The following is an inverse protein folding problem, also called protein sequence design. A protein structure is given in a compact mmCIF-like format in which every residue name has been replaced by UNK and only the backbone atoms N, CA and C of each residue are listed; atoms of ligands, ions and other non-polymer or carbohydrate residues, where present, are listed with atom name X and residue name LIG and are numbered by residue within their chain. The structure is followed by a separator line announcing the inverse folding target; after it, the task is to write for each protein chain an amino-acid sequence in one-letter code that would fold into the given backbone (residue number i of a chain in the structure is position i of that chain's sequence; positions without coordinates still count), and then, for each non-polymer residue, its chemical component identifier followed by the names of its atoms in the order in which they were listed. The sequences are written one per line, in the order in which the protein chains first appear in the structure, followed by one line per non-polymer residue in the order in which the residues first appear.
data_IF_485867975309
#
_entry.id   IF_485867975309
#
_cell.length_a   1.000
_cell.length_b   1.000
_cell.length_c   1.000
_cell.angle_alpha   90.00
_cell.angle_beta   90.00
_cell.angle_gamma   90.00
#
_symmetry.space_group_name_H-M   'P 1'
#
loop_
_entity.id
_entity.type
_entity.pdbx_description
1 polymer ?
#
# COMPACT_ATOMS: atom_id res chain seq x y z
N UNK A 1 38.24 8.96 16.52
CA UNK A 1 39.44 8.16 16.17
C UNK A 1 38.91 8.39 14.15
N UNK A 2 38.82 8.99 13.10
CA UNK A 2 38.39 9.18 12.34
C UNK A 2 38.98 10.20 11.00
N UNK A 3 39.83 11.26 11.89
CA UNK A 3 40.52 12.36 11.08
C UNK A 3 41.51 12.13 10.64
N UNK A 4 41.78 11.29 10.10
CA UNK A 4 43.66 10.91 10.20
C UNK A 4 43.36 10.08 8.64
N UNK A 5 42.43 9.68 8.63
CA UNK A 5 42.38 8.75 6.94
C UNK A 5 42.26 9.69 6.01
N UNK A 6 42.47 9.74 4.66
CA UNK A 6 42.93 10.11 4.00
C UNK A 6 41.49 9.73 2.75
N UNK A 7 40.59 10.31 3.16
CA UNK A 7 39.17 9.47 2.45
C UNK A 7 39.09 10.28 1.71
N UNK A 8 39.74 11.34 1.11
CA UNK A 8 39.08 12.53 0.22
C UNK A 8 40.01 11.48 -0.92
N UNK A 9 41.17 11.26 -0.83
CA UNK A 9 41.73 10.40 -1.65
C UNK A 9 42.00 9.48 -2.35
N UNK A 10 41.55 8.38 -1.13
CA UNK A 10 40.95 7.14 -1.40
C UNK A 10 40.01 6.69 -2.16
N UNK A 11 38.89 8.28 -2.13
CA UNK A 11 37.37 7.82 -2.87
C UNK A 11 37.97 8.30 -4.35
N UNK A 12 38.61 9.20 -4.19
CA UNK A 12 39.09 9.77 -5.44
C UNK A 12 39.83 9.09 -6.86
N UNK A 13 41.43 8.18 -5.38
CA UNK A 13 41.78 7.09 -6.58
C UNK A 13 40.87 6.10 -6.96
N UNK A 14 39.59 5.29 -5.84
CA UNK A 14 39.07 4.75 -6.37
C UNK A 14 37.70 4.70 -7.51
N UNK A 15 37.62 6.24 -7.98
CA UNK A 15 36.85 6.19 -8.75
C UNK A 15 37.18 6.88 -10.12
N UNK A 16 38.87 7.12 -10.03
CA UNK A 16 39.70 7.28 -10.98
C UNK A 16 39.80 5.83 -11.48
N UNK A 17 40.06 4.98 -11.15
CA UNK A 17 40.76 3.69 -11.05
C UNK A 17 38.97 2.54 -11.79
N UNK A 18 38.10 2.51 -11.01
CA UNK A 18 36.75 2.26 -11.54
C UNK A 18 36.04 3.16 -12.98
N UNK A 19 37.04 3.87 -13.26
CA UNK A 19 36.30 5.06 -14.50
C UNK A 19 34.84 5.94 -14.30
N UNK A 20 34.99 6.04 -12.87
CA UNK A 20 33.44 6.69 -12.65
C UNK A 20 34.46 8.49 -12.07
N UNK A 21 33.61 9.21 -12.68
CA UNK A 21 33.84 10.88 -12.00
C UNK A 21 34.05 10.80 -10.90
N UNK A 22 35.02 12.40 -10.55
CA UNK A 22 35.33 12.38 -9.26
C UNK A 22 34.49 13.36 -8.72
N UNK A 23 33.69 11.95 -7.45
CA UNK A 23 32.43 12.16 -6.79
C UNK A 23 32.44 13.74 -6.16
N UNK A 24 33.79 14.00 -5.36
CA UNK A 24 34.06 15.36 -4.71
C UNK A 24 33.83 16.20 -5.71
N UNK A 25 34.53 16.09 -7.07
CA UNK A 25 34.62 17.46 -7.82
C UNK A 25 32.98 17.74 -8.11
N UNK A 26 32.65 16.69 -8.59
CA UNK A 26 31.06 16.49 -9.02
C UNK A 26 29.90 16.95 -8.13
N UNK A 27 30.00 16.68 -6.76
CA UNK A 27 29.04 16.92 -5.83
C UNK A 27 29.45 18.79 -5.20
N UNK A 28 30.57 18.66 -5.65
CA UNK A 28 31.37 20.25 -5.40
C UNK A 28 30.44 21.15 -6.85
N UNK A 29 30.44 20.95 -8.04
CA UNK A 29 30.17 21.56 -8.90
C UNK A 29 28.52 21.71 -8.89
N UNK A 30 27.53 20.22 -8.22
CA UNK A 30 26.42 19.99 -8.56
C UNK A 30 25.56 20.99 -7.44
N UNK A 31 26.34 21.09 -6.03
CA UNK A 31 25.87 22.13 -4.69
C UNK A 31 26.09 23.62 -5.55
N UNK A 32 26.56 23.84 -6.79
CA UNK A 32 27.19 25.08 -7.48
C UNK A 32 25.75 25.66 -8.37
N UNK A 33 24.54 24.37 -8.51
CA UNK A 33 23.82 24.89 -9.26
C UNK A 33 22.32 25.33 -8.01
N UNK A 34 22.69 24.83 -7.34
CA UNK A 34 21.85 25.58 -6.21
C UNK A 34 21.88 26.95 -5.71
N UNK A 35 20.92 27.84 -5.57
CA UNK A 35 21.64 29.14 -5.04
C UNK A 35 22.04 29.00 -3.56
N UNK A 36 22.60 30.09 -2.65
CA UNK A 36 23.19 29.70 -1.55
C UNK A 36 22.04 29.76 -0.89
N UNK A 37 21.52 28.43 -0.22
CA UNK A 37 20.70 28.68 0.61
C UNK A 37 21.65 28.39 2.18
N UNK A 38 21.10 28.51 2.89
CA UNK A 38 21.65 28.58 4.74
C UNK A 38 21.51 26.85 4.96
N UNK A 39 20.28 26.50 4.38
CA UNK A 39 19.95 25.11 4.41
C UNK A 39 20.57 24.43 2.77
N UNK A 40 21.46 23.76 3.09
CA UNK A 40 21.96 23.22 1.63
C UNK A 40 21.05 22.19 0.37
N UNK A 41 20.74 21.13 1.82
CA UNK A 41 19.80 20.15 1.00
C UNK A 41 19.37 19.69 2.59
N UNK A 42 17.89 19.11 2.63
CA UNK A 42 17.68 18.74 4.16
C UNK A 42 18.17 17.13 4.15
N UNK A 43 18.40 16.44 5.35
CA UNK A 43 19.50 15.66 5.03
C UNK A 43 18.10 14.21 5.11
N UNK A 44 16.96 15.10 5.38
CA UNK A 44 15.76 14.04 5.44
C UNK A 44 14.97 13.86 4.08
N UNK A 45 15.60 14.82 3.02
CA UNK A 45 15.73 14.48 1.50
C UNK A 45 16.86 13.23 1.34
N UNK A 46 17.77 13.18 1.51
CA UNK A 46 18.83 12.19 1.31
C UNK A 46 18.40 10.98 1.84
N UNK A 47 17.95 10.59 3.26
CA UNK A 47 17.60 9.45 3.87
C UNK A 47 16.33 8.97 2.64
N UNK A 48 15.77 9.99 2.66
CA UNK A 48 14.21 9.71 1.64
C UNK A 48 14.51 8.87 0.56
N UNK A 49 15.89 9.80 -0.38
CA UNK A 49 16.12 9.14 -1.65
C UNK A 49 17.02 8.01 -1.73
N UNK A 50 17.35 7.89 -0.56
CA UNK A 50 18.57 6.43 0.19
C UNK A 50 17.69 5.45 -0.18
N UNK A 51 16.43 5.46 0.90
CA UNK A 51 15.43 4.47 1.05
C UNK A 51 14.26 3.92 0.15
N UNK A 52 14.24 4.91 -1.01
CA UNK A 52 13.50 4.87 -1.58
C UNK A 52 14.26 4.04 -3.19
N UNK A 53 15.94 4.76 -3.28
CA UNK A 53 16.86 3.67 -4.52
C UNK A 53 16.96 2.42 -3.88
N UNK A 54 16.66 2.26 -2.85
CA UNK A 54 17.33 0.91 -2.31
C UNK A 54 15.84 -0.15 -2.33
N UNK A 55 14.54 0.26 -2.04
CA UNK A 55 13.34 -0.32 -2.35
C UNK A 55 13.65 -0.34 -4.17
N UNK A 56 14.05 0.48 -4.77
CA UNK A 56 13.72 0.28 -6.30
C UNK A 56 15.04 -0.85 -6.32
N UNK A 57 15.97 -1.03 -6.06
CA UNK A 57 16.75 -2.25 -6.42
C UNK A 57 16.46 -3.47 -5.60
N UNK A 58 15.49 -3.73 -4.54
CA UNK A 58 14.85 -4.66 -4.30
C UNK A 58 13.57 -5.03 -5.51
N UNK A 59 12.89 -3.75 -6.05
CA UNK A 59 11.83 -4.33 -6.87
C UNK A 59 12.47 -4.48 -8.33
N UNK A 60 13.77 -4.38 -8.75
CA UNK A 60 14.56 -5.07 -9.78
C UNK A 60 14.62 -6.65 -10.04
N UNK A 61 15.06 -6.89 -8.39
CA UNK A 61 15.61 -8.06 -8.26
C UNK A 61 14.13 -9.74 -8.30
N UNK A 62 13.17 -8.72 -6.88
CA UNK A 62 11.86 -9.73 -7.14
C UNK A 62 10.81 -9.31 -8.40
N UNK A 63 10.71 -8.38 -8.93
CA UNK A 63 9.55 -8.57 -10.23
C UNK A 63 9.86 -8.84 -11.07
N UNK A 64 11.25 -8.62 -11.76
CA UNK A 64 11.75 -9.03 -13.19
C UNK A 64 11.57 -10.36 -13.05
N UNK A 65 12.58 -11.49 -12.39
CA UNK A 65 12.41 -12.81 -12.16
C UNK A 65 11.07 -13.32 -11.52
N UNK A 66 10.06 -12.90 -11.64
CA UNK A 66 8.83 -13.48 -10.61
C UNK A 66 7.53 -12.83 -11.98
N UNK A 67 7.46 -12.81 -12.84
CA UNK A 67 6.39 -12.06 -14.10
C UNK A 67 4.99 -13.07 -13.95
N UNK A 68 4.96 -14.18 -13.00
CA UNK A 68 3.74 -15.15 -12.80
C UNK A 68 3.38 -14.61 -11.90
N UNK A 69 3.54 -13.74 -10.92
CA UNK A 69 3.22 -13.32 -9.53
C UNK A 69 1.24 -12.70 -9.99
N UNK A 70 1.18 -12.42 -9.13
CA UNK A 70 0.15 -11.16 -9.15
C UNK A 70 0.47 -10.00 -8.26
N UNK A 71 0.72 -8.97 -9.10
CA UNK A 71 1.68 -7.78 -8.81
C UNK A 71 0.71 -6.87 -8.41
N UNK A 72 1.08 -5.94 -7.93
CA UNK A 72 0.03 -4.51 -7.83
C UNK A 72 0.32 -3.99 -9.07
N UNK A 73 -1.03 -2.56 -9.06
CA UNK A 73 -1.53 -2.64 -10.02
C UNK A 73 -0.64 -1.66 -11.39
N UNK A 74 0.13 -1.02 -10.50
CA UNK A 74 1.63 0.02 -11.08
C UNK A 74 2.48 -0.90 -11.74
N UNK A 75 2.61 -1.85 -11.26
CA UNK A 75 4.00 -3.28 -11.90
C UNK A 75 3.28 -3.53 -12.89
N UNK A 76 1.81 -4.05 -13.14
CA UNK A 76 1.44 -4.56 -14.21
C UNK A 76 0.80 -3.66 -15.31
N UNK A 77 1.08 -2.13 -14.81
CA UNK A 77 1.12 -1.31 -15.55
C UNK A 77 2.72 -0.86 -16.52
N UNK A 78 3.13 -0.21 -15.62
CA UNK A 78 4.55 0.29 -15.68
C UNK A 78 5.85 -1.00 -16.35
N UNK A 79 5.46 -2.17 -16.05
CA UNK A 79 6.19 -3.11 -16.88
C UNK A 79 5.95 -4.00 -18.07
N UNK A 80 4.57 -3.37 -18.15
CA UNK A 80 3.92 -4.01 -19.84
C UNK A 80 3.83 -3.24 -20.77
N UNK A 81 4.87 -3.73 -22.10
CA UNK A 81 5.93 -2.74 -23.05
C UNK A 81 4.37 -1.99 -24.13
N UNK A 82 3.09 -2.86 -24.06
CA UNK A 82 1.83 -2.18 -24.68
C UNK A 82 0.86 -0.95 -24.14
N UNK A 83 1.59 -1.00 -22.34
CA UNK A 83 1.20 -0.36 -21.85
C UNK A 83 1.24 1.21 -22.14
N UNK A 84 0.17 2.61 -22.28
CA UNK A 84 0.99 4.05 -22.11
C UNK A 84 1.59 4.00 -20.93
N UNK A 85 1.75 3.51 -19.67
CA UNK A 85 1.90 3.64 -18.70
C UNK A 85 3.73 2.98 -18.48
N UNK A 86 3.69 2.20 -19.67
CA UNK A 86 5.15 1.32 -20.06
C UNK A 86 6.29 2.44 -19.62
N UNK A 87 6.87 2.50 -18.49
CA UNK A 87 8.54 2.97 -18.25
C UNK A 87 9.59 1.98 -18.86
N UNK A 88 10.67 2.54 -20.06
CA UNK A 88 12.17 1.88 -20.27
C UNK A 88 12.55 1.73 -19.94
N UNK A 89 13.52 0.87 -20.05
CA UNK A 89 14.33 0.23 -18.63
C UNK A 89 15.96 0.53 -19.16
N UNK A 90 16.15 0.21 -20.04
CA UNK A 90 17.76 0.26 -20.37
C UNK A 90 18.94 1.03 -19.19
N UNK A 91 18.40 1.87 -18.92
CA UNK A 91 19.67 2.53 -18.07
C UNK A 91 19.55 2.44 -16.96
N UNK A 92 18.12 1.90 -16.35
CA UNK A 92 17.88 2.43 -14.43
C UNK A 92 18.24 1.78 -13.96
N UNK A 93 18.81 1.76 -13.00
CA UNK A 93 19.54 0.91 -11.83
C UNK A 93 18.51 0.47 -10.75
N UNK A 94 17.38 1.73 -10.98
CA UNK A 94 16.29 1.07 -9.63
C UNK A 94 15.17 1.04 -9.93
N UNK A 95 13.96 0.59 -9.64
CA UNK A 95 12.60 0.62 -10.05
C UNK A 95 11.69 0.98 -9.39
N UNK A 96 11.43 1.86 -9.71
CA UNK A 96 10.46 2.71 -8.54
C UNK A 96 8.79 3.49 -9.35
N UNK A 97 8.06 2.92 -8.61
CA UNK A 97 6.57 3.66 -9.01
C UNK A 97 6.68 4.62 -9.20
N UNK A 98 6.69 4.78 -10.98
CA UNK A 98 6.58 6.98 -11.40
C UNK A 98 4.98 7.08 -11.90
N UNK A 99 4.56 5.65 -12.02
CA UNK A 99 2.74 5.74 -12.68
C UNK A 99 1.68 5.43 -11.28
N UNK A 100 0.58 5.72 -12.35
CA UNK A 100 -0.73 5.23 -11.06
C UNK A 100 -0.36 5.16 -9.42
N UNK A 101 -0.27 6.79 -8.97
CA UNK A 101 0.20 7.33 -7.70
C UNK A 101 -1.32 7.78 -7.12
N UNK A 102 -2.34 7.84 -7.76
CA UNK A 102 -2.98 8.38 -7.49
C UNK A 102 -3.71 7.10 -6.08
N UNK A 103 -3.50 7.04 -4.76
CA UNK A 103 -4.16 6.52 -4.01
C UNK A 103 -4.57 7.37 -2.82
N UNK A 104 -5.79 6.48 -2.49
CA UNK A 104 -7.19 7.50 -1.31
C UNK A 104 -6.64 6.95 -0.23
N UNK A 105 -6.55 7.86 0.48
CA UNK A 105 -6.39 7.62 1.98
C UNK A 105 -7.83 7.50 2.72
N UNK A 106 -7.86 6.35 3.75
CA UNK A 106 -8.92 6.60 4.15
C UNK A 106 -8.76 6.89 6.10
N UNK A 107 -9.55 7.26 6.44
CA UNK A 107 -9.09 7.83 8.51
C UNK A 107 -9.93 8.35 9.26
N UNK A 108 -9.68 8.60 10.12
CA UNK A 108 -10.94 9.81 11.14
C UNK A 108 -10.04 11.18 11.42
N UNK A 109 -11.09 11.40 11.48
CA UNK A 109 -10.36 13.13 12.40
C UNK A 109 -9.68 13.10 13.02
N UNK A 110 -8.46 13.91 13.32
CA UNK A 110 -7.63 14.15 14.05
C UNK A 110 -6.81 12.80 14.99
N UNK A 111 -6.88 11.83 13.89
CA UNK A 111 -5.84 10.45 13.90
C UNK A 111 -4.96 10.68 12.51
N UNK A 112 -3.42 10.84 13.12
CA UNK A 112 -2.67 10.93 12.15
C UNK A 112 -1.91 9.63 11.58
N UNK A 113 -3.21 8.62 11.15
CA UNK A 113 -2.81 7.58 10.63
C UNK A 113 -3.31 6.82 9.27
N UNK A 114 -2.85 6.88 8.18
CA UNK A 114 -3.73 6.85 6.89
C UNK A 114 -3.52 5.54 6.15
N UNK A 115 -3.73 4.60 6.50
CA UNK A 115 -4.33 3.45 5.53
C UNK A 115 -4.22 3.96 4.40
N UNK A 116 -3.82 3.36 2.93
CA UNK A 116 -4.40 3.92 1.75
C UNK A 116 -4.94 2.59 0.66
N UNK A 117 -5.41 3.06 -0.05
CA UNK A 117 -6.47 2.40 -1.14
C UNK A 117 -5.74 2.65 -2.65
N UNK A 118 -4.85 1.82 -3.61
CA UNK A 118 -4.67 1.86 -4.92
C UNK A 118 -5.94 1.77 -5.66
N UNK A 119 -5.77 2.23 -6.76
CA UNK A 119 -6.82 2.56 -7.95
C UNK A 119 -7.28 0.72 -8.16
N UNK A 120 -7.10 -0.42 -7.88
CA UNK A 120 -7.34 -1.64 -7.88
C UNK A 120 -7.85 -2.06 -6.70
N UNK A 121 -8.29 -1.37 -5.72
CA UNK A 121 -8.54 -1.93 -4.34
C UNK A 121 -7.69 -2.42 -3.46
N UNK A 122 -6.03 -2.56 -3.67
CA UNK A 122 -5.18 -2.64 -3.12
C UNK A 122 -5.19 -1.60 -1.97
N UNK A 123 -5.55 -2.70 -0.35
CA UNK A 123 -5.22 -2.12 0.73
C UNK A 123 -4.10 -2.02 1.15
N UNK A 124 -3.20 -1.18 1.79
CA UNK A 124 -1.89 -0.98 2.20
C UNK A 124 -2.25 -0.20 3.85
N UNK A 125 -2.42 -1.60 5.34
CA UNK A 125 -2.80 -0.57 6.70
C UNK A 125 -2.10 0.22 6.92
N UNK A 126 -0.94 -0.11 6.91
CA UNK A 126 0.49 0.73 7.74
C UNK A 126 1.27 1.42 6.74
N UNK A 127 1.83 2.40 7.46
CA UNK A 127 3.09 3.51 6.45
C UNK A 127 3.95 2.38 6.45
N UNK A 128 4.00 2.32 4.65
CA UNK A 128 5.16 1.85 4.46
C UNK A 128 5.37 -0.03 4.49
N UNK A 129 4.16 0.11 4.95
CA UNK A 129 3.77 -1.69 5.15
C UNK A 129 3.10 -2.60 3.64
N UNK A 130 2.92 -3.62 4.49
CA UNK A 130 2.41 -4.99 3.19
C UNK A 130 1.05 -4.37 2.98
N UNK A 131 0.32 -5.20 2.36
CA UNK A 131 -0.94 -4.88 1.37
C UNK A 131 -1.70 -6.22 1.64
N UNK A 132 -3.12 -5.99 1.55
CA UNK A 132 -4.12 -7.35 1.67
C UNK A 132 -4.80 -6.93 -0.04
N UNK A 133 -4.89 -8.06 -0.21
CA UNK A 133 -5.84 -8.14 -1.95
C UNK A 133 -6.44 -8.87 -2.12
N UNK A 134 -7.76 -8.75 -2.89
CA UNK A 134 -8.97 -9.64 -3.26
C UNK A 134 -9.12 -10.15 -4.48
N UNK A 135 -9.25 -11.21 -4.31
CA UNK A 135 -9.90 -12.17 -5.65
C UNK A 135 -10.89 -13.11 -5.80
N UNK A 136 -11.21 -13.34 -6.93
CA UNK A 136 -12.02 -14.67 -7.34
C UNK A 136 -11.36 -15.74 -7.81
N UNK A 137 -11.33 -17.17 -7.74
CA UNK A 137 -10.63 -17.92 -8.21
C UNK A 137 -11.74 -19.20 -8.33
N UNK A 138 -12.64 -19.40 -9.64
CA UNK A 138 -13.01 -20.34 -9.58
C UNK A 138 -12.51 -22.04 -9.63
N UNK A 139 -13.62 -23.12 -9.35
CA UNK A 139 -12.71 -24.16 -9.74
C UNK A 139 -12.30 -24.54 -11.05
N UNK A 140 -12.88 -24.08 -12.34
CA UNK A 140 -12.61 -24.03 -13.62
C UNK A 140 -11.36 -23.33 -13.80
N UNK A 141 -10.92 -22.41 -12.85
CA UNK A 141 -9.73 -22.03 -12.99
C UNK A 141 -9.23 -20.31 -13.52
N UNK A 142 -11.24 -19.91 -14.01
CA UNK A 142 -11.03 -18.53 -14.58
C UNK A 142 -10.63 -17.62 -13.25
N UNK A 143 -10.36 -16.55 -13.19
CA UNK A 143 -9.85 -15.52 -12.11
C UNK A 143 -10.02 -14.30 -12.31
N UNK A 144 -10.62 -12.96 -10.91
CA UNK A 144 -10.76 -11.88 -11.33
C UNK A 144 -9.58 -11.38 -10.25
N UNK A 145 -8.21 -10.70 -11.12
CA UNK A 145 -7.42 -10.08 -10.52
C UNK A 145 -7.63 -8.84 -10.53
N UNK A 146 -8.23 -8.20 -9.48
CA UNK A 146 -8.25 -6.45 -10.11
C UNK A 146 -7.19 -5.61 -10.37
N UNK A 147 -5.68 -6.17 -10.10
CA UNK A 147 -4.26 -5.39 -10.69
C UNK A 147 -4.55 -5.88 -12.18
N UNK A 148 -4.95 -7.17 -12.87
CA UNK A 148 -5.04 -7.23 -14.09
C UNK A 148 -6.25 -7.13 -14.93
N UNK A 149 -7.19 -6.17 -14.19
CA UNK A 149 -8.30 -6.22 -15.01
C UNK A 149 -7.94 -4.70 -15.93
N UNK A 150 -8.71 -4.66 -16.94
CA UNK A 150 -8.75 -3.41 -17.87
C UNK A 150 -9.29 -2.10 -17.23
N UNK A 151 -9.58 -0.91 -17.78
CA UNK A 151 -9.98 0.21 -16.94
C UNK A 151 -11.40 0.21 -17.05
N UNK A 152 -12.36 -0.39 -18.18
CA UNK A 152 -13.54 -0.56 -18.20
C UNK A 152 -13.95 -1.43 -17.03
N UNK A 153 -13.43 -2.67 -16.43
CA UNK A 153 -13.83 -3.58 -15.48
C UNK A 153 -13.76 -3.26 -14.39
N UNK A 154 -13.24 -2.06 -13.85
CA UNK A 154 -12.92 -1.83 -12.56
C UNK A 154 -13.51 -0.03 -12.39
N UNK A 155 -14.34 -0.25 -11.10
CA UNK A 155 -14.85 1.34 -10.57
C UNK A 155 -13.98 1.88 -9.53
N UNK A 156 -14.13 2.84 -8.69
CA UNK A 156 -14.23 3.38 -7.31
C UNK A 156 -14.49 4.63 -7.45
N UNK A 157 -15.26 4.84 -6.21
CA UNK A 157 -15.57 5.63 -5.52
C UNK A 157 -15.23 5.84 -4.50
N UNK A 158 -15.52 7.27 -3.79
CA UNK A 158 -14.73 7.78 -2.90
C UNK A 158 -16.48 8.18 -2.19
N UNK A 159 -16.48 7.45 -1.35
CA UNK A 159 -17.79 8.35 0.07
C UNK A 159 -17.57 8.95 1.22
N UNK A 160 -18.38 10.15 1.18
CA UNK A 160 -17.48 11.06 1.92
C UNK A 160 -18.74 11.11 3.26
N UNK A 161 -19.99 10.22 3.52
CA UNK A 161 -20.52 10.10 4.54
C UNK A 161 -21.29 8.75 5.15
N UNK A 162 -21.24 8.59 6.14
CA UNK A 162 -20.87 8.84 7.27
C UNK A 162 -19.23 9.05 7.71
N UNK A 163 -18.53 8.76 6.72
CA UNK A 163 -16.90 8.66 6.97
C UNK A 163 -16.44 8.62 5.74
N UNK A 164 -14.83 8.74 5.69
CA UNK A 164 -14.02 8.84 4.44
C UNK A 164 -14.02 6.80 4.32
N UNK A 165 -14.75 6.03 2.82
CA UNK A 165 -14.76 4.75 2.36
C UNK A 165 -14.27 5.25 0.85
N UNK A 166 -13.51 4.21 0.80
CA UNK A 166 -13.13 3.48 -0.59
C UNK A 166 -13.39 2.67 -0.96
N UNK A 167 -14.63 2.95 -2.06
CA UNK A 167 -15.02 1.86 -2.43
C UNK A 167 -14.78 1.08 -3.57
N UNK A 168 -14.23 -0.19 -4.43
CA UNK A 168 -13.56 -0.49 -5.53
C UNK A 168 -14.46 -1.74 -6.05
N UNK A 169 -14.83 -1.54 -7.18
CA UNK A 169 -15.69 -2.85 -7.76
C UNK A 169 -15.27 -3.14 -9.04
N UNK A 170 -14.67 -4.65 -9.54
CA UNK A 170 -14.20 -5.33 -10.39
C UNK A 170 -14.86 -6.43 -10.80
N UNK A 171 -15.11 -6.20 -11.82
CA UNK A 171 -16.30 -7.09 -12.54
C UNK A 171 -15.90 -7.68 -13.74
N UNK A 172 -15.49 -8.93 -14.41
CA UNK A 172 -15.26 -9.48 -15.17
C UNK A 172 -16.28 -10.86 -15.17
N UNK A 173 -16.30 -11.34 -16.60
CA UNK A 173 -17.24 -12.63 -17.10
C UNK A 173 -17.88 -13.35 -15.95
N UNK A 174 -18.49 -13.04 -15.41
CA UNK A 174 -19.30 -13.19 -13.64
C UNK A 174 -19.24 -13.56 -12.82
N UNK A 175 -18.23 -12.90 -12.90
CA UNK A 175 -17.12 -12.66 -11.40
C UNK A 175 -17.20 -11.03 -10.85
N UNK A 176 -17.63 -11.12 -10.17
CA UNK A 176 -17.52 -9.47 -9.55
C UNK A 176 -17.06 -9.45 -7.82
N UNK A 177 -16.01 -8.67 -7.40
CA UNK A 177 -15.70 -8.23 -5.78
C UNK A 177 -16.00 -6.51 -5.97
N UNK A 178 -16.80 -6.56 -4.85
CA UNK A 178 -17.07 -4.97 -4.47
C UNK A 178 -16.09 -5.53 -2.99
N UNK A 179 -15.46 -4.20 -2.37
CA UNK A 179 -14.82 -4.02 -1.57
C UNK A 179 -14.62 -2.38 -1.01
N UNK A 180 -15.19 -2.47 -0.01
CA UNK A 180 -15.27 -1.28 0.97
C UNK A 180 -14.65 -0.99 1.76
N UNK A 181 -13.30 -0.14 1.63
CA UNK A 181 -12.17 -0.12 2.66
C UNK A 181 -13.07 1.46 3.80
N UNK A 182 -12.56 1.35 5.10
CA UNK A 182 -12.59 2.28 6.35
C UNK A 182 -11.64 2.27 7.22
N UNK A 183 -11.58 3.46 7.88
CA UNK A 183 -10.92 3.20 9.53
C UNK A 183 -11.64 3.45 10.19
N UNK A 184 -12.11 3.02 11.82
CA UNK A 184 -13.08 2.92 12.48
C UNK A 184 -12.40 2.50 13.71
N UNK A 185 -12.66 3.13 14.80
CA UNK A 185 -12.47 2.77 16.49
C UNK A 185 -13.39 1.94 16.74
N UNK A 186 -12.28 0.86 16.81
CA UNK A 186 -12.08 -0.67 17.95
C UNK A 186 -11.94 -0.40 19.17
N UNK A 187 -12.85 -0.08 20.05
CA UNK A 187 -12.32 0.69 21.82
C UNK A 187 -11.68 1.98 21.20
N UNK A 188 -10.00 1.83 21.83
CA UNK A 188 -9.19 2.58 21.80
C UNK A 188 -7.86 2.72 20.68
N UNK A 189 -8.66 1.22 19.74
CA UNK A 189 -7.91 0.88 18.62
C UNK A 189 -8.55 1.52 17.43
N UNK A 190 -7.19 2.53 16.55
CA UNK A 190 -8.19 2.33 14.92
C UNK A 190 -8.15 1.38 14.72
N UNK A 191 -8.34 1.00 13.73
CA UNK A 191 -8.84 -0.33 12.78
C UNK A 191 -9.34 -0.02 11.46
N UNK A 192 -8.42 -0.29 10.75
CA UNK A 192 -9.00 -0.84 8.88
C UNK A 192 -10.26 -1.67 8.78
N UNK A 193 -11.07 -1.49 8.57
CA UNK A 193 -12.10 -2.50 8.16
C UNK A 193 -12.39 -2.33 6.69
N UNK A 194 -12.32 -3.79 6.09
CA UNK A 194 -12.86 -3.97 4.60
C UNK A 194 -13.69 -4.75 4.69
N UNK A 195 -15.14 -4.55 4.13
CA UNK A 195 -16.06 -5.09 3.78
C UNK A 195 -16.28 -5.05 2.06
N UNK A 196 -16.04 -6.88 2.06
CA UNK A 196 -16.04 -7.51 0.29
C UNK A 196 -17.21 -8.13 0.30
N UNK A 197 -17.87 -7.75 -0.24
CA UNK A 197 -19.04 -8.40 -0.83
C UNK A 197 -18.28 -9.29 -2.61
N UNK A 198 -18.85 -10.90 -2.51
CA UNK A 198 -17.86 -11.50 -3.52
C UNK A 198 -19.36 -12.16 -4.61
N UNK A 199 -19.46 -12.26 -5.62
CA UNK A 199 -20.38 -13.18 -6.28
C UNK A 199 -19.98 -13.46 -7.51
N UNK A 200 -20.46 -14.79 -7.82
CA UNK A 200 -19.89 -15.89 -9.12
C UNK A 200 -20.82 -16.32 -9.52
N UNK A 201 -21.15 -16.65 -10.76
CA UNK A 201 -21.54 -17.63 -11.72
C UNK A 201 -21.19 -19.04 -11.49
N UNK A 202 -19.88 -19.07 -11.19
CA UNK A 202 -19.54 -20.62 -10.96
C UNK A 202 -19.13 -21.15 -9.30
N UNK A 203 -18.44 -22.30 -9.07
CA UNK A 203 -18.66 -22.55 -7.59
C UNK A 203 -16.75 -22.42 -8.10
N UNK A 204 -16.33 -21.60 -6.38
CA UNK A 204 -15.25 -20.67 -6.53
C UNK A 204 -14.62 -20.47 -4.83
N UNK A 205 -13.78 -19.62 -4.82
CA UNK A 205 -13.63 -18.88 -3.63
C UNK A 205 -13.57 -17.43 -3.89
N UNK A 206 -13.65 -16.77 -2.72
CA UNK A 206 -13.03 -15.57 -2.54
C UNK A 206 -12.12 -15.45 -1.74
N UNK A 207 -11.01 -15.08 -2.48
CA UNK A 207 -9.63 -15.08 -1.25
C UNK A 207 -8.92 -13.77 -0.57
N UNK A 208 -9.00 -13.44 0.39
CA UNK A 208 -8.14 -12.04 1.08
C UNK A 208 -6.12 -12.91 0.75
N UNK A 209 -5.74 -12.57 0.71
CA UNK A 209 -4.20 -12.67 0.51
C UNK A 209 -3.71 -11.37 0.87
N UNK A 210 -2.51 -11.71 1.46
CA UNK A 210 -1.77 -11.12 2.04
C UNK A 210 -0.61 -10.68 1.28
N UNK A 211 0.25 -9.63 0.82
CA UNK A 211 0.87 -9.15 0.04
C UNK A 211 2.33 -8.53 0.37
N UNK A 212 3.51 -9.15 -0.03
CA UNK A 212 4.61 -8.24 0.79
C UNK A 212 4.95 -7.59 -0.51
N UNK A 213 4.02 -6.42 -0.87
CA UNK A 213 4.43 -4.94 -1.29
C UNK A 213 3.11 -4.39 -1.14
N UNK A 214 3.75 -2.90 -1.18
CA UNK A 214 2.62 -1.60 -1.78
C UNK A 214 2.43 -0.98 -3.07
N UNK A 215 1.85 -0.09 -2.91
CA UNK A 215 1.61 1.09 -4.34
C UNK A 215 2.96 1.65 -4.36
N UNK A 216 3.69 1.34 -3.35
CA UNK A 216 5.07 2.18 -3.94
C UNK A 216 6.07 1.18 -4.51
N UNK A 217 6.27 -0.45 -3.58
CA UNK A 217 6.48 -1.36 -4.14
C UNK A 217 6.58 -2.42 -2.83
N UNK A 218 8.00 -3.50 -2.74
CA UNK A 218 8.00 -4.50 -2.12
C UNK A 218 8.51 -3.98 -0.72
N UNK A 219 7.62 -4.55 0.28
CA UNK A 219 7.65 -4.22 1.65
C UNK A 219 7.59 -5.82 2.55
N UNK A 220 8.25 -5.96 3.44
CA UNK A 220 8.88 -7.26 3.89
C UNK A 220 7.65 -8.18 4.68
N UNK A 221 7.56 -9.26 4.25
CA UNK A 221 6.84 -10.04 5.09
C UNK A 221 7.91 -11.44 5.12
N UNK A 222 8.60 -11.28 6.40
CA UNK A 222 9.04 -12.52 7.41
C UNK A 222 8.61 -13.37 7.65
N UNK A 223 7.36 -13.24 8.09
CA UNK A 223 6.69 -14.69 8.61
C UNK A 223 5.21 -14.18 8.78
N UNK A 224 4.30 -15.28 8.56
CA UNK A 224 3.13 -15.41 8.93
C UNK A 224 2.75 -16.69 9.71
N UNK A 225 1.79 -16.37 10.80
CA UNK A 225 0.88 -17.45 11.27
C UNK A 225 -0.13 -17.30 11.40
N UNK A 226 -1.24 -18.68 11.60
CA UNK A 226 -2.29 -18.08 11.80
C UNK A 226 -2.34 -17.83 13.55
N UNK A 227 -3.60 -17.07 13.29
CA UNK A 227 -3.95 -15.96 14.95
C UNK A 227 -4.59 -17.77 15.81
N UNK A 228 -4.44 -17.47 17.31
CA UNK A 228 -4.86 -18.36 18.00
C UNK A 228 -6.45 -19.06 18.02
N UNK A 229 -7.26 -17.75 17.50
CA UNK A 229 -8.73 -18.24 17.40
C UNK A 229 -9.09 -19.24 15.96
N UNK A 230 -7.72 -18.78 14.95
CA UNK A 230 -7.84 -20.20 13.70
C UNK A 230 -8.80 -18.93 12.65
N UNK A 231 -9.38 -17.47 12.77
CA UNK A 231 -10.09 -16.55 12.07
C UNK A 231 -8.90 -15.33 11.74
N UNK A 232 -7.59 -15.84 11.35
CA UNK A 232 -6.90 -14.65 11.27
C UNK A 232 -5.07 -15.32 10.72
N UNK A 233 -4.54 -14.05 10.70
CA UNK A 233 -3.17 -14.04 10.00
C UNK A 233 -2.65 -13.29 11.07
N UNK A 234 -1.76 -13.45 11.62
CA UNK A 234 -0.45 -12.53 12.33
C UNK A 234 0.70 -12.21 11.45
N UNK A 235 0.81 -11.30 10.77
CA UNK A 235 1.78 -10.94 10.10
C UNK A 235 3.13 -10.36 10.96
N UNK A 236 4.66 -11.06 10.40
CA UNK A 236 5.99 -10.19 11.51
C UNK A 236 5.68 -10.51 13.10
N UNK A 237 4.41 -11.54 13.27
CA UNK A 237 4.56 -11.28 14.88
C UNK A 237 4.22 -9.61 15.55
N UNK A 238 3.54 -8.63 14.61
CA UNK A 238 3.44 -7.54 15.48
C UNK A 238 2.12 -7.33 14.78
N UNK A 239 1.33 -7.51 13.68
CA UNK A 239 0.02 -6.95 13.10
C UNK A 239 -0.93 -8.59 12.80
N UNK A 240 -2.03 -8.00 13.46
CA UNK A 240 -3.11 -9.36 12.87
C UNK A 240 -4.01 -8.77 12.08
N UNK A 241 -4.23 -9.69 10.81
CA UNK A 241 -5.75 -9.74 9.61
C UNK A 241 -6.57 -10.59 10.48
N UNK A 242 -7.79 -10.48 10.88
CA UNK A 242 -8.35 -10.93 11.09
C UNK A 242 -9.88 -10.61 10.43
N UNK A 243 -10.55 -12.29 10.17
CA UNK A 243 -11.73 -12.39 9.56
C UNK A 243 -12.62 -12.64 10.10
N UNK A 244 -14.26 -11.86 9.63
CA UNK A 244 -15.22 -12.22 10.35
C UNK A 244 -15.98 -13.41 10.52
N UNK A 245 -15.57 -14.50 9.81
CA UNK A 245 -15.15 -16.05 10.18
C UNK A 245 -13.97 -16.96 9.48
N UNK A 246 -13.87 -17.81 10.00
CA UNK A 246 -12.96 -18.90 9.74
C UNK A 246 -13.04 -19.09 8.01
N UNK A 247 -11.50 -19.14 7.36
CA UNK A 247 -11.46 -19.36 6.26
C UNK A 247 -11.59 -20.90 5.94
N UNK A 248 -12.12 -21.56 4.83
CA UNK A 248 -12.61 -22.79 4.48
C UNK A 248 -11.41 -24.05 3.98
N UNK A 249 -9.92 -22.68 4.09
CA UNK A 249 -8.59 -23.19 3.66
C UNK A 249 -8.12 -22.06 3.79
N UNK A 250 -6.28 -22.53 4.16
CA UNK A 250 -5.56 -21.46 4.00
C UNK A 250 -4.37 -21.92 3.28
N UNK A 251 -3.43 -20.72 2.28
CA UNK A 251 -2.58 -21.34 1.67
C UNK A 251 -1.31 -20.27 1.69
N UNK A 252 0.18 -20.83 2.55
CA UNK A 252 0.91 -19.57 2.24
C UNK A 252 2.42 -20.76 1.39
N UNK A 253 2.85 -19.45 0.74
CA UNK A 253 3.92 -19.61 -0.18
C UNK A 253 4.88 -19.05 0.20
N UNK A 254 6.33 -19.58 0.34
CA UNK A 254 7.67 -18.60 0.32
C UNK A 254 8.07 -17.98 -1.07
N UNK A 255 8.90 -17.39 -1.23
CA UNK A 255 9.96 -16.62 -2.17
C UNK A 255 10.23 -18.03 -3.42
N UNK A 256 11.08 -19.15 -2.67
CA UNK A 256 11.42 -20.18 -3.96
C UNK A 256 10.31 -21.37 -4.36
N UNK A 257 9.03 -21.13 -4.11
CA UNK A 257 8.06 -21.69 -4.21
C UNK A 257 7.22 -20.95 -5.25
N UNK A 258 6.98 -19.75 -5.21
CA UNK A 258 6.77 -18.52 -6.19
C UNK A 258 5.34 -18.18 -5.31
N UNK A 259 4.62 -17.88 -6.11
CA UNK A 259 3.13 -17.02 -5.74
C UNK A 259 2.39 -17.88 -4.90
N UNK A 260 1.53 -17.71 -3.95
CA UNK A 260 0.56 -18.10 -3.30
C UNK A 260 -1.08 -18.70 -4.04
N UNK A 261 -1.33 -17.80 -5.24
CA UNK A 261 -1.54 -17.85 -6.25
C UNK A 261 -1.74 -18.94 -7.12
N UNK A 262 -0.57 -19.41 -7.30
CA UNK A 262 -0.06 -20.96 -7.98
C UNK A 262 -0.50 -22.04 -7.23
N UNK A 263 -1.05 -22.03 -6.58
CA UNK A 263 -1.00 -23.17 -5.93
C UNK A 263 -1.94 -23.32 -4.42
N UNK A 264 -3.17 -22.77 -4.92
CA UNK A 264 -4.65 -22.41 -4.49
C UNK A 264 -5.00 -23.52 -4.12
N UNK A 265 -5.15 -24.67 -5.00
CA UNK A 265 -5.84 -25.63 -4.78
C UNK A 265 -5.16 -27.39 -3.93
N UNK A 266 -4.31 -27.12 -3.71
CA UNK A 266 -3.47 -28.16 -2.85
C UNK A 266 -4.19 -28.47 -1.56
N UNK A 267 -3.77 -29.48 -1.03
CA UNK A 267 -4.70 -29.95 0.14
C UNK A 267 -3.53 -29.37 1.51
N UNK A 268 -2.65 -29.06 1.41
CA UNK A 268 -1.81 -28.75 2.39
C UNK A 268 -1.99 -27.45 3.16
N UNK A 269 -2.13 -28.11 4.56
CA UNK A 269 -2.45 -26.62 5.52
C UNK A 269 -1.34 -25.93 6.53
N UNK A 270 -1.06 -25.26 6.02
CA UNK A 270 0.34 -24.50 6.56
C UNK A 270 -0.45 -23.57 7.57
N UNK A 271 0.12 -23.69 9.14
CA UNK A 271 -0.42 -22.89 10.07
C UNK A 271 0.56 -22.12 10.10
N UNK A 272 2.01 -22.05 10.02
CA UNK A 272 2.80 -20.62 9.70
C UNK A 272 4.13 -21.17 8.74
N UNK A 273 4.61 -20.02 8.28
CA UNK A 273 5.76 -19.94 7.23
C UNK A 273 7.02 -18.72 7.37
N UNK A 274 7.91 -19.26 7.48
CA UNK A 274 9.01 -18.17 7.97
C UNK A 274 9.84 -18.25 6.40
N UNK A 275 10.30 -16.90 5.74
CA UNK A 275 10.37 -16.55 4.61
C UNK A 275 11.96 -15.83 4.63
N UNK A 276 13.03 -16.29 4.27
CA UNK A 276 14.20 -15.63 4.46
C UNK A 276 14.38 -14.38 3.29
N UNK A 277 14.15 -14.73 2.42
CA UNK A 277 13.77 -13.13 1.12
C UNK A 277 12.81 -11.98 1.91
N UNK A 278 11.83 -12.56 2.63
CA UNK A 278 10.73 -10.99 3.33
C UNK A 278 9.93 -11.19 2.38
N UNK A 279 9.35 -12.50 1.58
CA UNK A 279 8.49 -12.14 0.32
C UNK A 279 7.58 -13.43 0.86
N UNK A 280 7.43 -13.61 1.97
CA UNK A 280 6.21 -14.58 2.10
C UNK A 280 4.53 -14.24 1.58
N UNK A 281 3.68 -14.77 1.27
CA UNK A 281 2.35 -14.68 1.16
C UNK A 281 1.57 -15.32 1.13
N UNK A 282 0.34 -15.39 1.64
CA UNK A 282 -0.48 -15.95 1.97
C UNK A 282 -1.86 -15.20 1.63
N UNK A 283 -3.12 -16.51 1.26
CA UNK A 283 -4.18 -16.77 0.83
C UNK A 283 -5.16 -17.35 1.78
N UNK A 284 -6.03 -16.80 2.19
CA UNK A 284 -7.49 -17.22 3.01
C UNK A 284 -8.62 -17.57 2.14
N UNK A 285 -9.25 -18.54 1.97
CA UNK A 285 -10.01 -19.13 0.80
C UNK A 285 -11.62 -19.36 1.76
N UNK A 286 -12.36 -18.13 1.00
CA UNK A 286 -13.70 -18.37 1.15
C UNK A 286 -14.80 -18.56 0.28
N UNK A 287 -15.34 -20.08 0.41
CA UNK A 287 -16.21 -20.57 -0.72
C UNK A 287 -16.86 -19.71 -0.95
N UNK A 288 -17.50 -19.60 -2.49
CA UNK A 288 -18.51 -19.17 -3.24
C UNK A 288 -19.46 -20.29 -3.87
N UNK A 289 -20.51 -20.36 -4.02
CA UNK A 289 -21.80 -21.33 -4.56
C UNK A 289 -21.80 -20.29 -5.90
N UNK A 290 -22.21 -21.40 -6.95
CA UNK A 290 -22.56 -20.52 -8.45
C UNK A 290 -23.84 -20.02 -8.18
N UNK A 291 -23.99 -18.60 -8.41
CA UNK A 291 -25.36 -18.14 -8.43
C UNK A 291 -25.00 -17.55 -6.92
N UNK A 292 -24.62 -17.63 -6.29
CA UNK A 292 -24.37 -16.95 -4.25
C UNK A 292 -23.49 -15.98 -4.29
N UNK A 293 -23.59 -15.46 -3.61
CA UNK A 293 -22.66 -14.10 -2.65
C UNK A 293 -22.14 -14.67 -1.48
N UNK A 294 -20.89 -14.17 -1.58
CA UNK A 294 -19.68 -14.09 -0.41
C UNK A 294 -19.83 -13.01 0.49
N UNK A 295 -20.18 -12.29 1.78
CA UNK A 295 -19.88 -11.39 2.67
C UNK A 295 -18.65 -12.14 3.45
N UNK A 296 -17.89 -10.72 3.61
CA UNK A 296 -16.39 -10.93 4.15
C UNK A 296 -16.39 -9.61 5.02
N UNK A 297 -16.07 -9.38 5.99
CA UNK A 297 -15.44 -8.69 6.45
C UNK A 297 -14.14 -8.55 7.34
N UNK A 298 -12.78 -8.46 7.29
CA UNK A 298 -11.30 -8.02 7.21
C UNK A 298 -11.40 -6.93 8.24
N UNK A 299 -10.46 -7.26 9.56
CA UNK A 299 -10.39 -6.15 10.27
C UNK A 299 -8.64 -6.15 10.48
N UNK A 300 -8.35 -5.08 10.72
CA UNK A 300 -6.97 -4.71 10.58
C UNK A 300 -6.64 -3.73 11.84
N UNK A 301 -6.06 -3.80 13.06
CA UNK A 301 -5.58 -3.22 14.13
C UNK A 301 -4.55 -2.73 13.90
N UNK A 302 -4.55 -1.21 13.99
CA UNK A 302 -3.51 -0.35 14.13
C UNK A 302 -2.51 0.00 14.97
N UNK A 303 -2.13 -0.97 15.80
CA UNK A 303 -1.95 -0.85 17.22
C UNK A 303 -0.12 -1.00 16.64
N UNK A 304 0.95 -1.59 15.89
CA UNK A 304 1.70 -1.66 15.54
C UNK A 304 2.28 0.10 15.07
N UNK A 305 1.09 0.82 14.28
CA UNK A 305 1.50 1.86 13.64
C UNK A 305 1.19 2.93 14.73
N UNK A 306 0.20 2.83 15.79
CA UNK A 306 0.58 3.59 17.52
C UNK A 306 1.87 3.62 18.04
N UNK A 307 2.18 2.34 18.63
CA UNK A 307 3.03 2.24 19.00
C UNK A 307 4.72 2.77 18.52
N UNK A 308 5.05 2.44 17.02
CA UNK A 308 6.05 2.94 16.39
C UNK A 308 5.47 4.71 16.10
N UNK A 309 4.90 5.37 16.26
CA UNK A 309 4.29 6.60 16.42
C UNK A 309 4.35 7.55 17.69
N UNK A 310 3.80 6.28 18.39
CA UNK A 310 4.11 6.88 20.35
C UNK A 310 2.76 7.36 20.63
N UNK A 311 1.76 6.90 19.69
CA UNK A 311 0.00 7.93 20.07
C UNK A 311 -0.34 6.92 21.05
N UNK A 312 -0.77 8.24 21.75
CA UNK A 312 -1.70 7.68 22.97
C UNK A 312 -3.35 8.25 22.33
N UNK A 313 -4.00 7.73 21.88
CA UNK A 313 -5.54 7.86 21.73
C UNK A 313 -6.42 8.04 23.37
N UNK A 314 -6.73 8.99 23.48
CA UNK A 314 -7.87 9.45 25.01
C UNK A 314 -9.19 8.10 24.25
N UNK A 315 -9.97 8.36 25.46
CA UNK A 315 -10.92 7.44 25.49
C UNK A 315 -12.36 7.48 24.34
N UNK A 316 -11.85 9.27 24.00
CA UNK A 316 -13.25 10.13 23.47
C UNK A 316 -13.03 10.71 22.07
N UNK A 317 -11.36 10.17 21.74
CA UNK A 317 -10.62 10.07 20.79
C UNK A 317 -10.85 10.64 19.25
N UNK A 318 -12.09 10.50 18.91
CA UNK A 318 -12.74 11.21 17.47
C UNK A 318 -14.15 11.94 17.52
N UNK A 319 -14.29 12.84 17.23
CA UNK A 319 -15.29 13.43 16.56
C UNK A 319 -15.37 13.31 15.47
N UNK A 320 -16.62 12.42 15.05
CA UNK A 320 -17.60 12.05 13.81
C UNK A 320 -17.17 13.21 12.67
N UNK A 321 -16.75 12.70 11.67
CA UNK A 321 -16.50 13.51 10.52
C UNK A 321 -17.65 15.11 10.16
N UNK A 322 -18.81 14.80 10.47
CA UNK A 322 -19.32 15.55 10.48
C UNK A 322 -19.14 16.62 11.32
N UNK A 323 -19.08 16.30 12.94
CA UNK A 323 -18.54 17.60 13.63
C UNK A 323 -17.30 18.18 13.42
N UNK A 324 -16.28 17.54 12.69
CA UNK A 324 -14.83 18.15 12.28
C UNK A 324 -15.26 19.20 11.35
N UNK A 325 -16.23 18.66 10.25
CA UNK A 325 -16.39 19.82 9.47
C UNK A 325 -17.52 20.51 9.55
N UNK A 326 -17.91 20.54 10.85
CA UNK A 326 -18.86 21.87 10.77
C UNK A 326 -17.98 23.37 10.94
N UNK A 327 -16.83 23.06 11.33
CA UNK A 327 -15.93 25.01 11.75
C UNK A 327 -15.37 25.48 10.30
N UNK A 328 -15.23 24.48 9.33
CA UNK A 328 -14.26 24.88 8.13
C UNK A 328 -15.38 25.61 7.47
N UNK A 329 -15.15 26.08 5.87
CA UNK A 329 -15.40 26.92 5.24
C UNK A 329 -16.15 25.59 4.32
N UNK A 330 -16.91 26.34 3.66
CA UNK A 330 -18.21 25.88 3.38
C UNK A 330 -18.58 26.64 1.48
N UNK A 331 -18.82 24.97 0.91
CA UNK A 331 -18.75 25.80 -0.71
C UNK A 331 -20.38 25.53 -0.68
N UNK A 332 -21.43 25.61 -1.20
CA UNK A 332 -22.67 25.25 -1.57
C UNK A 332 -23.13 25.77 -3.18
N UNK A 333 -23.13 25.13 -3.98
CA UNK A 333 -23.39 25.27 -5.65
C UNK A 333 -23.92 24.16 -6.41
N UNK A 334 -24.47 24.09 -7.14
CA UNK A 334 -25.55 23.21 -7.79
C UNK A 334 -24.62 22.15 -8.73
N UNK A 335 -23.58 22.45 -9.42
CA UNK A 335 -22.80 21.54 -10.17
C UNK A 335 -22.25 20.16 -9.40
N UNK A 336 -22.99 18.95 -9.42
CA UNK A 336 -22.53 18.50 -8.02
C UNK A 336 -21.05 17.84 -8.28
N UNK A 337 -20.67 17.41 -9.34
CA UNK A 337 -19.10 16.94 -9.84
C UNK A 337 -18.26 18.04 -8.68
N UNK A 338 -18.37 19.83 -8.85
CA UNK A 338 -17.33 20.32 -8.18
C UNK A 338 -17.88 20.15 -6.41
N UNK A 339 -19.14 20.75 -6.32
CA UNK A 339 -19.73 20.35 -4.97
C UNK A 339 -18.69 18.97 -4.17
N UNK A 340 -18.40 17.99 -5.09
CA UNK A 340 -17.95 17.05 -4.15
C UNK A 340 -16.18 17.17 -4.42
N UNK A 341 -15.65 17.68 -5.24
CA UNK A 341 -14.39 18.01 -5.64
C UNK A 341 -13.98 18.73 -4.14
N UNK A 342 -14.99 19.94 -3.87
CA UNK A 342 -14.25 20.90 -2.61
C UNK A 342 -15.08 19.73 -1.55
N UNK A 343 -15.85 19.19 -1.16
CA UNK A 343 -16.27 18.22 -0.11
C UNK A 343 -15.01 17.54 0.20
N UNK A 344 -14.18 17.03 -0.89
CA UNK A 344 -13.60 15.50 -0.67
C UNK A 344 -12.07 16.43 -0.35
N UNK A 345 -11.71 17.72 -1.08
CA UNK A 345 -10.54 18.48 -0.41
C UNK A 345 -11.01 19.02 0.78
N UNK A 346 -11.10 19.29 1.01
CA UNK A 346 -11.78 19.43 2.90
C UNK A 346 -11.62 18.65 3.67
N UNK A 347 -12.23 17.32 3.60
CA UNK A 347 -11.88 15.96 4.40
C UNK A 347 -10.40 15.78 4.15
N UNK A 348 -9.67 15.63 2.76
CA UNK A 348 -7.77 15.92 2.44
C UNK A 348 -7.52 16.55 3.31
N UNK A 349 -7.78 17.92 3.55
CA UNK A 349 -6.91 18.95 3.98
C UNK A 349 -6.89 18.29 5.82
N UNK A 350 -8.78 18.33 6.20
CA UNK A 350 -8.64 17.85 7.81
C UNK A 350 -7.82 16.21 8.16
N UNK A 351 -8.07 15.46 7.18
CA UNK A 351 -6.82 14.12 7.26
C UNK A 351 -5.50 14.38 7.27
N UNK A 352 -4.93 15.10 6.14
CA UNK A 352 -3.64 15.63 5.82
C UNK A 352 -3.15 16.23 7.20
N UNK A 353 -3.84 16.68 8.08
CA UNK A 353 -3.45 18.06 9.15
C UNK A 353 -3.44 17.44 10.50
N UNK A 354 -3.85 16.37 11.01
CA UNK A 354 -4.22 15.72 12.33
C UNK A 354 -3.48 15.76 13.24
N UNK A 355 -2.37 16.02 12.88
CA UNK A 355 -0.63 16.61 13.54
C UNK A 355 -0.21 17.75 12.98
N UNK A 356 1.06 16.87 12.52
CA UNK A 356 1.96 17.63 11.28
C UNK A 356 0.65 18.07 9.82
N UNK A 357 1.11 19.24 9.29
CA UNK A 357 0.83 18.93 8.00
C UNK A 357 1.02 17.95 6.84
N UNK A 358 1.19 17.08 6.21
CA UNK A 358 1.83 16.54 5.05
C UNK A 358 0.74 16.93 3.81
N UNK A 359 1.71 16.71 2.92
CA UNK A 359 1.05 16.97 1.26
C UNK A 359 0.29 15.54 0.66
N UNK A 360 0.79 14.18 1.21
CA UNK A 360 0.00 13.19 1.11
C UNK A 360 0.26 12.14 1.88
N UNK A 361 -0.38 11.08 1.60
CA UNK A 361 -0.77 10.05 3.34
C UNK A 361 0.55 9.00 3.06
N UNK A 362 1.34 8.97 1.82
CA UNK A 362 2.37 7.76 1.98
C UNK A 362 3.72 8.61 1.67
N UNK A 363 4.34 8.92 0.72
CA UNK A 363 5.47 8.64 -0.15
C UNK A 363 5.96 10.40 0.63
N UNK A 364 4.89 11.03 0.66
CA UNK A 364 5.00 12.53 0.81
C UNK A 364 4.39 12.80 2.39
N UNK A 365 4.45 11.82 2.93
CA UNK A 365 3.94 11.47 4.77
C UNK A 365 4.96 12.02 5.40
N UNK A 366 5.03 14.12 5.36
CA UNK A 366 6.87 14.39 6.04
C UNK A 366 6.15 15.83 5.60
N UNK A 367 6.56 16.68 7.08
CA UNK A 367 6.45 18.13 6.56
C UNK A 367 6.96 18.57 5.52
N UNK A 368 6.75 19.74 5.23
CA UNK A 368 7.38 20.49 4.09
C UNK A 368 6.36 22.19 3.87
N UNK A 369 7.61 22.72 4.32
CA UNK A 369 6.96 23.93 4.04
C UNK A 369 6.33 24.52 3.31
N UNK A 370 7.19 24.39 2.11
CA UNK A 370 5.79 25.01 0.76
C UNK A 370 4.70 24.57 0.91
N UNK A 371 4.14 23.21 0.89
CA UNK A 371 3.40 22.56 0.83
C UNK A 371 2.31 23.00 1.87
N UNK A 372 2.86 23.44 3.23
CA UNK A 372 1.91 23.96 4.73
C UNK A 372 1.86 25.48 4.19
N UNK A 373 2.51 26.04 3.36
CA UNK A 373 1.61 27.62 3.11
C UNK A 373 0.67 27.74 1.64
N UNK A 374 0.29 26.75 1.22
CA UNK A 374 -0.85 26.45 0.34
C UNK A 374 -1.92 26.36 0.96
#
# INVERSE_FOLDING_TARGET
MLRFLPWRFIIRFAARRYGVMDPISWLARLRAFARPSEVQEPIELLRAGIVFHARGLVNVKAIQHNLDWVWPFWVERQFKPGDPSFVPRAFSFSHINLTHRNWTAVGLPEIPIYPIVDPRGLVTPLHDGWSVDFWIVTKDGARLLPSKLEESEVRQILHLEPGLRVETIAEKSGLRIRSEATMVMDGTTPTVEIHVDASSDRNGWLIAAVRPYNPEGIQFIDSIRVSGPGDGLEINKKTTVRFSEAPAGLRMAHYEEGDVHSDLASSEETTSITCDAGMATAAALFPISAGGEKHLRVSIPLTEEMEVRNLKLPESATSPWSEAILPTARLSIAEPKIQFLYDAAVRTLLLLSADELVPGPNTYRRFWFRDACL
#
